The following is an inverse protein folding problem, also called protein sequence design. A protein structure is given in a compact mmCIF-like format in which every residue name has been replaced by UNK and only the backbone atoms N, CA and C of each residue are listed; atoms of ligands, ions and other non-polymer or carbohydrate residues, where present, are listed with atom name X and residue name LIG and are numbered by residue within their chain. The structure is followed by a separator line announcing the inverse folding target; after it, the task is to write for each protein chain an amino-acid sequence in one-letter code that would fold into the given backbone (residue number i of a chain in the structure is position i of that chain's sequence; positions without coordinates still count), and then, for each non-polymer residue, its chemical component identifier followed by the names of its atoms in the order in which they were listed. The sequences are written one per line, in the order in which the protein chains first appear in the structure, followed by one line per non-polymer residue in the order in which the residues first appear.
data_IF_997275493634
#
_entry.id   IF_997275493634
#
_cell.length_a   1.000
_cell.length_b   1.000
_cell.length_c   1.000
_cell.angle_alpha   90.00
_cell.angle_beta   90.00
_cell.angle_gamma   90.00
#
_symmetry.space_group_name_H-M   'P 1'
#
loop_
_entity.id
_entity.type
_entity.pdbx_description
1 polymer ?
#
# COMPACT_ATOMS: atom_id res chain seq x y z
N UNK A 1 -19.29 7.85 -20.20
CA UNK A 1 -19.13 6.25 -21.25
C UNK A 1 -18.53 6.57 -22.20
N UNK A 2 -19.48 7.51 -22.57
CA UNK A 2 -19.48 8.17 -24.36
C UNK A 2 -18.39 8.55 -24.67
N UNK A 3 -17.77 9.46 -23.84
CA UNK A 3 -16.10 10.27 -24.38
C UNK A 3 -15.05 9.38 -23.83
N UNK A 4 -14.80 7.85 -23.39
CA UNK A 4 -14.16 7.20 -23.28
C UNK A 4 -14.27 5.96 -24.07
N UNK A 5 -15.12 5.88 -24.68
CA UNK A 5 -15.74 4.86 -26.05
C UNK A 5 -15.19 5.80 -27.43
N UNK A 6 -15.33 7.15 -27.17
CA UNK A 6 -15.01 7.85 -28.56
C UNK A 6 -13.43 7.75 -28.83
N UNK A 7 -12.99 7.90 -27.27
CA UNK A 7 -11.42 8.21 -27.16
C UNK A 7 -10.90 6.73 -27.44
N UNK A 8 -11.29 5.80 -27.09
CA UNK A 8 -10.90 4.29 -28.08
C UNK A 8 -11.50 3.85 -29.36
N UNK A 9 -11.91 4.82 -29.71
CA UNK A 9 -12.41 4.61 -31.42
C UNK A 9 -11.47 5.28 -31.96
N UNK A 10 -10.24 6.65 -31.91
CA UNK A 10 -9.25 7.22 -32.37
C UNK A 10 -8.11 6.33 -32.25
N UNK A 11 -7.94 6.19 -33.47
CA UNK A 11 -6.32 5.08 -34.13
C UNK A 11 -5.24 5.75 -33.16
N UNK A 12 -5.01 7.36 -32.98
CA UNK A 12 -3.68 7.45 -32.51
C UNK A 12 -3.81 7.27 -31.18
N UNK A 13 -4.52 7.09 -30.03
CA UNK A 13 -4.42 6.47 -28.82
C UNK A 13 -3.83 4.77 -28.77
N UNK A 14 -3.51 4.11 -29.89
CA UNK A 14 -3.53 2.50 -29.90
C UNK A 14 -2.01 3.18 -30.04
N UNK A 15 -1.35 4.15 -30.48
CA UNK A 15 0.12 4.34 -30.85
C UNK A 15 0.46 4.47 -29.10
N UNK A 16 0.12 4.74 -28.27
CA UNK A 16 0.47 4.54 -27.13
C UNK A 16 -0.29 3.29 -26.37
N UNK A 17 0.74 2.31 -26.45
CA UNK A 17 -0.01 1.10 -25.67
C UNK A 17 -0.07 1.47 -23.89
N UNK A 18 0.69 2.37 -23.63
CA UNK A 18 0.21 2.93 -22.08
C UNK A 18 -0.92 3.17 -22.02
N UNK A 19 -1.24 4.27 -22.48
CA UNK A 19 -2.28 5.13 -22.70
C UNK A 19 -3.73 4.49 -23.28
N UNK A 20 -3.53 3.50 -24.16
CA UNK A 20 -4.46 2.75 -24.61
C UNK A 20 -5.34 1.49 -23.57
N UNK A 21 -4.25 0.99 -22.67
CA UNK A 21 -4.82 0.21 -21.34
C UNK A 21 -5.10 1.22 -20.31
N UNK A 22 -4.60 2.51 -20.28
CA UNK A 22 -5.07 3.14 -18.97
C UNK A 22 -6.43 3.05 -19.38
N UNK A 23 -7.10 3.72 -20.64
CA UNK A 23 -8.45 4.37 -20.77
C UNK A 23 -8.96 3.46 -20.93
N UNK A 24 -8.82 2.22 -21.44
CA UNK A 24 -9.61 0.52 -21.63
C UNK A 24 -9.48 -0.34 -20.24
N UNK A 25 -9.08 -0.12 -19.09
CA UNK A 25 -9.09 -0.11 -17.58
C UNK A 25 -10.21 0.69 -17.15
N UNK A 26 -10.25 2.04 -17.02
CA UNK A 26 -11.26 3.42 -16.59
C UNK A 26 -12.87 2.49 -17.52
N UNK A 27 -12.82 2.44 -18.57
CA UNK A 27 -13.87 2.44 -19.23
C UNK A 27 -14.27 0.51 -19.25
N UNK A 28 -13.58 -0.11 -18.59
CA UNK A 28 -14.19 -1.42 -18.26
C UNK A 28 -14.82 -1.47 -16.71
N UNK A 29 -13.54 -0.88 -15.84
CA UNK A 29 -14.21 -0.06 -14.83
C UNK A 29 -15.74 0.51 -14.66
N UNK A 30 -15.92 1.50 -15.59
CA UNK A 30 -17.02 2.14 -15.52
C UNK A 30 -18.38 1.10 -15.99
N UNK A 31 -18.11 0.16 -16.77
CA UNK A 31 -18.71 -0.67 -17.72
C UNK A 31 -19.60 -1.48 -16.31
N UNK A 32 -18.70 -2.27 -15.85
CA UNK A 32 -18.25 -3.10 -14.40
C UNK A 32 -19.50 -2.21 -13.64
N UNK A 33 -19.41 -1.29 -13.32
CA UNK A 33 -20.18 -0.25 -12.76
C UNK A 33 -21.48 -0.26 -12.81
N UNK A 34 -21.82 -0.22 -13.62
CA UNK A 34 -23.09 -0.10 -14.77
C UNK A 34 -24.02 -1.49 -15.07
N UNK A 35 -23.67 -2.52 -14.49
CA UNK A 35 -23.58 -3.95 -14.91
C UNK A 35 -24.01 -4.58 -13.40
N UNK A 36 -23.49 -4.10 -12.57
CA UNK A 36 -23.85 -3.71 -11.03
C UNK A 36 -24.33 -3.28 -11.06
N UNK A 37 -25.06 -1.83 -11.01
CA UNK A 37 -26.30 -1.08 -10.84
C UNK A 37 -27.43 -1.92 -11.69
N UNK A 38 -27.54 -2.20 -12.77
CA UNK A 38 -28.67 -2.97 -13.58
C UNK A 38 -28.90 -4.32 -12.88
N UNK A 39 -27.69 -4.90 -12.11
CA UNK A 39 -28.32 -6.30 -11.49
C UNK A 39 -29.19 -5.70 -10.24
N UNK A 40 -28.77 -4.54 -9.72
CA UNK A 40 -29.28 -4.52 -8.58
C UNK A 40 -30.97 -3.87 -8.64
N UNK A 41 -30.76 -3.30 -9.96
CA UNK A 41 -32.16 -2.49 -10.48
C UNK A 41 -33.28 -4.14 -10.41
N UNK A 42 -32.53 -5.00 -11.42
CA UNK A 42 -33.41 -6.52 -11.22
C UNK A 42 -33.83 -7.01 -10.13
N UNK A 43 -32.57 -7.71 -9.13
CA UNK A 43 -33.51 -7.98 -8.11
C UNK A 43 -33.89 -7.03 -6.93
N UNK A 44 -34.15 -5.45 -7.00
CA UNK A 44 -34.92 -4.80 -6.76
C UNK A 44 -36.28 -5.06 -7.35
N UNK A 45 -36.64 -5.40 -8.74
CA UNK A 45 -37.92 -5.98 -9.30
C UNK A 45 -38.19 -7.07 -8.89
N UNK A 46 -37.60 -8.29 -9.08
CA UNK A 46 -37.84 -9.58 -8.55
C UNK A 46 -38.03 -9.67 -6.83
N UNK A 47 -37.13 -8.97 -6.46
CA UNK A 47 -37.75 -8.90 -4.68
C UNK A 47 -39.18 -8.34 -4.75
N UNK A 48 -39.55 -7.44 -5.30
CA UNK A 48 -41.01 -6.62 -5.60
C UNK A 48 -42.31 -7.77 -5.83
N UNK A 49 -41.62 -8.51 -7.31
CA UNK A 49 -42.61 -9.09 -7.84
C UNK A 49 -42.88 -10.65 -6.77
N UNK A 50 -42.20 -11.00 -6.21
CA UNK A 50 -42.26 -11.51 -4.70
C UNK A 50 -42.96 -11.82 -3.61
N UNK A 51 -42.77 -10.11 -3.31
CA UNK A 51 -43.60 -9.64 -2.54
C UNK A 51 -45.10 -9.82 -3.04
N UNK A 52 -45.07 -8.92 -4.08
CA UNK A 52 -46.91 -8.92 -4.86
C UNK A 52 -47.01 -10.43 -5.14
N UNK A 53 -46.80 -11.82 -4.96
CA UNK A 53 -46.82 -12.84 -5.33
C UNK A 53 -47.38 -13.55 -4.14
N UNK A 54 -46.64 -13.12 -3.14
CA UNK A 54 -46.65 -13.85 -1.82
C UNK A 54 -48.08 -13.33 -1.20
N UNK A 55 -48.08 -11.93 -1.19
CA UNK A 55 -49.50 -10.94 -0.87
C UNK A 55 -51.04 -11.74 -1.93
N UNK A 56 -50.72 -12.27 -2.97
CA UNK A 56 -51.71 -12.56 -3.67
C UNK A 56 -52.20 -14.21 -3.52
N UNK A 57 -50.92 -14.76 -3.36
CA UNK A 57 -51.09 -16.60 -2.76
C UNK A 57 -51.03 -16.92 -1.41
N UNK A 58 -50.96 -15.71 -0.48
CA UNK A 58 -50.53 -16.01 0.49
C UNK A 58 -49.83 -17.29 1.01
N UNK A 59 -48.72 -17.36 0.23
CA UNK A 59 -47.43 -17.69 0.87
C UNK A 59 -46.32 -17.16 1.63
N UNK A 60 -46.21 -17.53 2.93
CA UNK A 60 -44.62 -16.79 3.60
C UNK A 60 -43.74 -17.13 3.21
N UNK A 61 -43.03 -18.14 2.29
CA UNK A 61 -41.92 -19.08 1.79
C UNK A 61 -41.45 -17.97 0.44
N UNK A 62 -42.31 -17.27 0.01
CA UNK A 62 -41.82 -16.15 -1.25
C UNK A 62 -41.24 -14.76 -0.52
N UNK A 63 -41.71 -14.40 0.88
CA UNK A 63 -41.51 -13.87 1.94
C UNK A 63 -40.37 -13.68 2.25
N UNK A 64 -39.87 -15.15 2.73
CA UNK A 64 -38.61 -15.36 2.98
C UNK A 64 -37.46 -15.34 2.01
N UNK A 65 -37.66 -15.31 0.63
CA UNK A 65 -37.06 -15.95 -0.05
C UNK A 65 -36.67 -14.36 -1.26
N UNK A 66 -37.57 -13.06 -0.64
CA UNK A 66 -38.00 -11.82 -0.96
C UNK A 66 -36.53 -10.99 0.11
N UNK A 67 -37.04 -11.81 1.36
CA UNK A 67 -36.02 -11.30 2.60
C UNK A 67 -34.50 -11.06 2.46
N UNK A 68 -34.27 -13.01 2.15
CA UNK A 68 -32.83 -13.13 1.69
C UNK A 68 -31.68 -12.26 0.75
N UNK A 69 -33.22 -11.83 -0.69
CA UNK A 69 -32.73 -11.49 -1.60
C UNK A 69 -31.87 -10.24 -1.58
N UNK A 70 -33.30 -9.37 -0.61
CA UNK A 70 -32.88 -7.72 -0.03
C UNK A 70 -31.63 -7.70 0.62
N UNK A 71 -31.56 -8.92 1.65
CA UNK A 71 -29.96 -8.64 2.41
C UNK A 71 -29.43 -8.78 1.84
N UNK A 72 -29.05 -9.96 0.53
CA UNK A 72 -27.48 -9.92 -0.52
C UNK A 72 -27.70 -8.70 -0.94
N UNK A 73 -29.02 -8.18 -1.30
CA UNK A 73 -28.76 -6.55 -2.29
C UNK A 73 -27.86 -5.53 -1.11
N UNK A 74 -28.26 -5.36 0.10
CA UNK A 74 -28.23 -4.35 1.42
C UNK A 74 -26.55 -4.53 1.37
N UNK A 75 -26.28 -5.84 1.51
CA UNK A 75 -24.48 -6.38 1.82
C UNK A 75 -23.93 -5.85 0.54
N UNK A 76 -24.03 -5.79 -0.64
CA UNK A 76 -23.50 -5.54 -1.72
C UNK A 76 -23.47 -4.14 -2.06
N UNK A 77 -24.40 -3.64 -1.65
CA UNK A 77 -24.86 -1.46 -1.86
C UNK A 77 -23.59 -0.88 -0.68
N UNK A 78 -23.73 -1.72 0.55
CA UNK A 78 -22.78 -1.51 1.57
C UNK A 78 -21.19 -1.33 1.21
N UNK A 79 -21.08 -2.64 0.55
CA UNK A 79 -19.86 -2.95 0.01
C UNK A 79 -19.16 -1.72 -1.30
N UNK A 80 -20.44 -1.15 -1.96
CA UNK A 80 -20.12 -0.46 -2.91
C UNK A 80 -20.26 1.28 -2.33
N UNK A 81 -20.97 1.67 -1.74
CA UNK A 81 -20.82 2.71 -0.18
C UNK A 81 -19.28 2.86 -0.56
N UNK A 82 -18.83 1.74 0.45
CA UNK A 82 -17.44 1.66 0.91
C UNK A 82 -16.42 1.89 -0.10
N UNK A 83 -16.27 1.30 -1.07
CA UNK A 83 -15.78 1.23 -2.36
C UNK A 83 -15.28 2.64 -2.71
N UNK A 84 -17.06 3.91 -2.70
CA UNK A 84 -17.07 5.08 -2.71
C UNK A 84 -15.95 5.67 -1.94
N UNK A 85 -16.42 5.52 -0.61
CA UNK A 85 -15.63 6.11 0.20
C UNK A 85 -14.41 5.97 -0.05
N UNK A 86 -13.50 5.36 -0.26
CA UNK A 86 -11.91 4.85 -0.78
C UNK A 86 -11.88 5.72 -1.91
N UNK A 87 -11.50 7.18 -1.94
CA UNK A 87 -11.45 7.83 -3.19
C UNK A 87 -10.13 8.88 -2.53
N UNK A 88 -8.94 7.97 -1.81
CA UNK A 88 -7.78 9.02 -1.92
C UNK A 88 -7.04 8.33 -2.99
N UNK A 89 -5.83 9.42 -3.54
CA UNK A 89 -5.15 9.29 -4.50
C UNK A 89 -4.38 8.33 -4.77
N UNK A 90 -4.04 7.14 -3.65
CA UNK A 90 -3.36 6.39 -3.45
C UNK A 90 -4.53 4.60 -3.42
N UNK A 91 -5.49 5.10 -2.94
CA UNK A 91 -6.44 4.06 -2.30
C UNK A 91 -6.90 3.20 -3.12
N UNK A 92 -6.38 2.97 -4.27
CA UNK A 92 -6.45 2.01 -5.51
C UNK A 92 -5.22 1.66 -5.81
N UNK A 93 -3.92 1.81 -5.22
CA UNK A 93 -2.81 1.05 -5.58
C UNK A 93 -2.81 -0.01 -4.68
N UNK A 94 -1.96 -1.10 -4.88
CA UNK A 94 -1.32 -2.01 -3.92
C UNK A 94 -0.66 -1.50 -2.66
N UNK A 95 -1.10 -2.33 -1.80
CA UNK A 95 -0.02 -2.06 -0.26
C UNK A 95 1.24 -2.97 -0.02
N UNK A 96 1.71 -2.15 0.75
CA UNK A 96 3.29 -2.79 0.89
C UNK A 96 3.02 -2.52 2.41
N UNK A 97 2.97 -3.84 3.54
CA UNK A 97 3.02 -3.86 4.26
C UNK A 97 3.75 -4.50 5.12
N UNK A 98 4.18 -4.07 6.48
CA UNK A 98 5.14 -4.53 7.24
C UNK A 98 4.98 -4.51 8.75
N UNK A 99 5.43 -6.15 8.64
CA UNK A 99 5.25 -6.49 10.05
C UNK A 99 6.26 -5.72 10.77
N UNK A 100 6.44 -5.48 12.01
CA UNK A 100 7.64 -5.47 12.99
C UNK A 100 7.62 -6.15 14.57
N UNK A 101 8.07 -6.62 15.14
CA UNK A 101 7.96 -7.13 16.47
C UNK A 101 8.24 -5.64 17.29
N UNK A 102 8.04 -5.48 18.55
CA UNK A 102 7.85 -4.67 19.53
C UNK A 102 8.73 -4.98 20.68
N UNK A 103 8.35 -4.18 21.79
CA UNK A 103 8.44 -4.53 23.00
C UNK A 103 7.73 -5.81 23.32
N UNK A 104 9.15 -6.96 23.84
CA UNK A 104 8.43 -8.37 24.65
C UNK A 104 8.80 -9.37 24.16
N UNK A 105 10.45 -9.40 23.24
CA UNK A 105 11.15 -10.49 23.09
C UNK A 105 10.24 -12.06 22.29
N UNK A 106 10.67 -12.76 22.65
CA UNK A 106 10.54 -13.85 22.02
C UNK A 106 8.69 -14.41 21.56
N UNK A 107 8.28 -13.40 22.54
CA UNK A 107 6.61 -13.62 22.35
C UNK A 107 6.03 -12.12 21.87
N UNK A 108 7.04 -10.96 21.29
CA UNK A 108 6.58 -10.23 20.71
C UNK A 108 7.18 -10.45 19.06
N UNK A 109 7.81 -11.57 18.88
CA UNK A 109 8.53 -12.45 17.27
C UNK A 109 7.10 -13.40 16.98
N UNK A 110 6.58 -14.17 18.21
CA UNK A 110 5.84 -14.72 17.43
C UNK A 110 4.36 -13.88 17.47
N UNK A 111 4.33 -13.18 17.89
CA UNK A 111 3.05 -12.10 17.86
C UNK A 111 3.03 -11.91 16.70
N UNK A 112 4.04 -10.80 16.25
CA UNK A 112 4.57 -10.37 14.49
C UNK A 112 3.75 -11.76 13.65
N UNK A 113 4.57 -12.69 13.68
CA UNK A 113 4.30 -13.64 12.90
C UNK A 113 2.51 -14.31 12.64
N UNK A 114 2.05 -13.94 14.24
CA UNK A 114 0.57 -14.17 13.86
C UNK A 114 -0.16 -13.36 13.41
N UNK A 115 0.51 -11.88 13.15
CA UNK A 115 -0.41 -10.98 12.43
C UNK A 115 -0.24 -10.65 11.23
N UNK A 116 1.38 -11.67 11.10
CA UNK A 116 1.20 -12.00 9.36
C UNK A 116 0.33 -13.15 8.80
N UNK A 117 0.52 -14.16 9.53
CA UNK A 117 -0.82 -14.96 9.23
C UNK A 117 -2.21 -14.33 8.79
N UNK A 118 -2.45 -13.91 9.95
CA UNK A 118 -4.01 -13.35 9.75
C UNK A 118 -4.07 -12.22 8.37
N UNK A 119 -2.87 -11.38 8.24
CA UNK A 119 -3.14 -10.14 7.04
C UNK A 119 -2.71 -11.38 5.77
N UNK A 120 -2.20 -12.29 5.82
CA UNK A 120 -2.34 -12.89 4.57
C UNK A 120 -3.92 -13.94 4.58
N UNK A 121 -4.16 -14.41 4.94
CA UNK A 121 -5.77 -15.29 5.48
C UNK A 121 -6.30 -13.67 4.78
N UNK A 122 -6.58 -12.77 5.64
CA UNK A 122 -7.20 -11.62 5.43
C UNK A 122 -7.08 -11.18 3.63
N UNK A 123 -6.08 -11.01 3.47
CA UNK A 123 -5.92 -10.92 1.52
C UNK A 123 -5.96 -12.57 1.04
N UNK A 124 -5.89 -13.53 0.82
CA UNK A 124 -6.80 -14.39 0.57
C UNK A 124 -7.80 -14.74 0.36
N UNK A 125 -8.49 -14.28 1.48
CA UNK A 125 -10.43 -14.25 1.60
C UNK A 125 -10.84 -13.04 0.60
N UNK A 126 -10.11 -11.83 0.64
CA UNK A 126 -10.21 -11.05 -0.22
C UNK A 126 -9.76 -11.22 -1.69
N UNK A 127 -9.32 -12.21 -2.12
CA UNK A 127 -8.61 -12.79 -3.68
C UNK A 127 -7.98 -12.04 -3.91
N UNK A 128 -7.28 -11.29 -3.05
CA UNK A 128 -5.74 -10.71 -3.70
C UNK A 128 -4.62 -11.39 -3.54
N UNK A 129 -3.54 -10.91 -4.43
CA UNK A 129 -2.18 -11.66 -4.20
C UNK A 129 -1.74 -11.06 -2.96
N UNK A 130 -0.48 -12.40 -2.14
CA UNK A 130 0.53 -11.73 -1.66
C UNK A 130 1.59 -12.25 -1.76
N UNK A 131 2.89 -11.34 -1.98
CA UNK A 131 4.05 -11.88 -2.33
C UNK A 131 4.86 -10.84 -1.07
N UNK A 132 5.54 -12.23 -0.74
CA UNK A 132 6.81 -11.89 0.63
C UNK A 132 7.66 -11.23 -0.53
N UNK A 133 8.50 -10.13 0.22
CA UNK A 133 9.93 -8.81 -0.35
C UNK A 133 10.66 -9.78 0.36
N UNK A 134 11.07 -9.87 2.22
CA UNK A 134 11.85 -9.55 2.97
C UNK A 134 11.34 -10.58 3.85
N UNK A 135 11.82 -10.84 4.95
CA UNK A 135 11.61 -11.78 5.88
C UNK A 135 12.80 -11.99 6.62
N UNK A 136 12.65 -11.25 8.24
CA UNK A 136 13.58 -11.22 9.08
C UNK A 136 13.25 -12.51 10.80
N UNK A 137 13.55 -13.67 10.47
CA UNK A 137 13.35 -14.68 11.53
C UNK A 137 13.69 -14.15 12.93
N UNK A 138 12.97 -14.50 13.90
CA UNK A 138 13.37 -14.25 15.04
C UNK A 138 14.44 -15.48 15.74
N UNK A 139 15.05 -15.02 17.20
CA UNK A 139 16.01 -15.83 17.29
C UNK A 139 15.67 -17.17 17.88
N UNK A 140 14.61 -16.89 18.65
CA UNK A 140 14.23 -18.20 19.12
C UNK A 140 12.98 -18.68 18.32
N UNK A 141 11.92 -18.14 18.15
CA UNK A 141 10.46 -18.33 17.53
C UNK A 141 10.01 -16.53 16.97
N UNK A 142 8.90 -16.97 15.55
CA UNK A 142 8.20 -16.02 14.80
C UNK A 142 9.17 -15.02 14.24
N UNK A 143 9.09 -13.98 13.66
CA UNK A 143 9.69 -13.16 12.93
C UNK A 143 9.97 -11.96 13.62
N UNK A 144 10.83 -11.20 13.65
CA UNK A 144 11.91 -10.07 13.90
C UNK A 144 11.05 -8.61 12.78
N UNK A 145 10.91 -9.07 11.85
CA UNK A 145 10.33 -8.40 10.56
C UNK A 145 10.17 -8.78 9.58
N UNK A 146 8.99 -8.44 8.99
CA UNK A 146 8.17 -9.35 7.05
C UNK A 146 7.86 -7.85 6.99
N UNK A 147 8.23 -7.54 5.25
CA UNK A 147 7.51 -7.08 4.13
C UNK A 147 7.09 -7.83 3.12
N UNK A 148 5.43 -7.32 3.25
CA UNK A 148 4.69 -8.27 2.01
C UNK A 148 3.97 -7.31 1.32
N UNK A 149 3.80 -7.77 -0.42
CA UNK A 149 3.02 -6.73 -0.79
C UNK A 149 2.00 -7.33 -0.97
N UNK A 150 0.68 -6.42 -0.96
CA UNK A 150 -0.76 -7.24 -1.25
C UNK A 150 -1.36 -6.37 -2.74
N UNK A 151 -1.60 -7.39 -3.63
CA UNK A 151 -1.79 -6.82 -5.04
C UNK A 151 -3.61 -7.35 -4.97
N UNK A 152 -4.01 -6.27 -5.26
CA UNK A 152 -5.40 -5.96 -5.02
C UNK A 152 -6.53 -5.06 -5.41
N UNK A 153 -7.26 -4.75 -6.09
CA UNK A 153 -8.35 -3.92 -6.08
C UNK A 153 -8.50 -2.96 -4.68
N UNK A 154 -8.50 -2.39 -4.41
CA UNK A 154 -8.51 -1.54 -3.59
C UNK A 154 -7.65 -1.55 -1.92
N UNK A 155 -6.52 -2.33 -1.88
CA UNK A 155 -5.86 -2.88 -1.09
C UNK A 155 -5.18 -1.82 0.22
N UNK A 156 -4.51 -1.15 -0.54
CA UNK A 156 -3.98 0.04 0.50
C UNK A 156 -5.48 0.69 1.17
N UNK A 157 -6.38 1.49 0.25
CA UNK A 157 -7.60 1.99 0.78
C UNK A 157 -7.91 1.13 2.08
N UNK A 158 -7.74 -0.58 2.12
CA UNK A 158 -8.59 -1.16 3.16
C UNK A 158 -7.52 -1.35 4.12
N UNK A 159 -6.03 -1.71 4.06
CA UNK A 159 -4.73 -1.63 5.04
C UNK A 159 -4.64 -0.83 5.63
N UNK A 160 -4.93 0.97 5.16
CA UNK A 160 -4.71 2.34 5.92
C UNK A 160 -5.20 2.27 7.09
N UNK A 161 -6.17 1.45 7.36
CA UNK A 161 -7.53 1.12 8.52
C UNK A 161 -6.17 0.47 10.05
N UNK A 162 -5.13 -0.14 9.01
CA UNK A 162 -4.67 -1.22 10.07
C UNK A 162 -3.20 -0.90 10.33
N UNK A 163 -3.03 0.56 10.06
CA UNK A 163 -1.50 1.12 10.44
C UNK A 163 -1.71 1.55 11.98
N UNK A 164 -0.48 0.83 12.42
CA UNK A 164 -0.36 1.15 13.93
C UNK A 164 0.09 0.12 14.85
N UNK A 165 -0.01 0.16 15.99
CA UNK A 165 0.40 -0.61 16.97
C UNK A 165 -0.54 -1.59 17.71
N UNK A 166 -0.23 -3.38 17.25
CA UNK A 166 -1.21 -4.45 17.88
C UNK A 166 -0.55 -4.80 19.01
N UNK A 167 -1.81 -4.76 20.11
CA UNK A 167 -1.07 -5.42 21.63
C UNK A 167 -1.42 -7.05 21.65
N UNK A 168 -0.75 -7.55 22.08
CA UNK A 168 -1.29 -8.65 22.58
C UNK A 168 -1.31 -9.38 23.96
N UNK A 169 -2.30 -9.69 24.38
CA UNK A 169 -2.26 -9.81 26.09
C UNK A 169 -2.79 -11.65 26.07
N UNK A 170 -1.72 -12.00 26.26
CA UNK A 170 -2.21 -14.26 26.49
C UNK A 170 -1.01 -14.29 27.77
N UNK A 171 -1.36 -15.92 28.03
CA UNK A 171 -0.08 -16.54 28.94
C UNK A 171 1.10 -17.23 27.85
N UNK A 172 2.07 -16.43 28.20
CA UNK A 172 3.04 -16.86 27.02
C UNK A 172 3.13 -18.44 26.77
N UNK A 173 3.21 -19.46 26.07
CA UNK A 173 3.88 -20.55 25.77
C UNK A 173 5.26 -20.50 26.07
N UNK A 174 5.75 -19.67 26.22
CA UNK A 174 7.56 -19.38 26.10
C UNK A 174 8.37 -19.52 27.80
N UNK A 175 7.53 -18.70 28.42
CA UNK A 175 7.15 -18.31 30.35
C UNK A 175 7.32 -19.75 30.66
N UNK A 176 8.27 -20.03 31.51
CA UNK A 176 7.92 -21.35 32.28
C UNK A 176 6.80 -21.17 33.45
N UNK A 177 6.64 -19.39 33.72
CA UNK A 177 6.33 -19.45 35.01
C UNK A 177 4.65 -19.50 34.75
N UNK A 178 4.00 -19.24 33.18
CA UNK A 178 2.45 -19.23 32.94
C UNK A 178 2.33 -17.93 33.54
N UNK A 179 3.01 -17.07 33.11
CA UNK A 179 2.60 -15.70 33.42
C UNK A 179 2.16 -14.94 32.65
N UNK A 180 0.67 -13.90 32.40
CA UNK A 180 0.24 -13.22 31.85
C UNK A 180 1.88 -12.26 30.97
N UNK A 181 1.44 -12.43 29.91
CA UNK A 181 2.20 -11.54 29.21
C UNK A 181 1.18 -10.55 28.32
N UNK A 182 2.13 -9.31 28.08
CA UNK A 182 1.75 -8.30 27.15
C UNK A 182 2.88 -8.39 26.02
N UNK A 183 2.89 -7.90 25.13
CA UNK A 183 3.21 -7.69 23.46
C UNK A 183 2.98 -7.04 22.98
N UNK A 184 3.82 -6.19 22.07
CA UNK A 184 3.28 -5.36 20.86
C UNK A 184 4.16 -6.08 19.49
N UNK A 185 3.20 -5.94 18.93
CA UNK A 185 3.75 -5.81 16.90
C UNK A 185 3.25 -4.69 16.80
N UNK A 186 4.36 -3.40 15.17
CA UNK A 186 3.66 -2.47 14.58
C UNK A 186 3.26 -3.20 12.99
N UNK A 187 2.40 -2.88 12.80
CA UNK A 187 2.27 -2.88 10.97
C UNK A 187 1.99 -1.22 10.42
N UNK A 188 2.91 -1.10 9.80
CA UNK A 188 3.41 -0.21 8.39
C UNK A 188 2.49 -0.43 7.50
N UNK A 189 2.12 0.54 6.90
CA UNK A 189 1.66 0.28 5.83
C UNK A 189 1.77 1.63 4.68
N UNK A 190 2.02 1.32 3.23
CA UNK A 190 2.66 2.08 2.63
C UNK A 190 1.91 1.99 1.05
N UNK A 191 1.73 2.64 0.24
CA UNK A 191 1.03 2.23 -0.71
C UNK A 191 2.54 1.87 -1.92
N UNK A 192 2.12 0.99 -3.36
CA UNK A 192 3.27 0.93 -3.57
C UNK A 192 3.03 1.89 -4.90
N UNK A 193 4.21 2.80 -4.97
CA UNK A 193 4.17 3.78 -6.17
C UNK A 193 4.93 3.13 -7.49
N UNK A 194 4.65 3.61 -8.68
CA UNK A 194 5.42 2.68 -10.01
C UNK A 194 6.38 3.38 -10.15
N UNK A 195 6.62 4.58 -9.57
CA UNK A 195 7.43 5.60 -10.11
C UNK A 195 9.16 5.68 -10.11
N UNK A 196 9.23 3.94 -9.28
CA UNK A 196 10.22 3.46 -9.02
C UNK A 196 11.51 3.23 -10.31
N UNK A 197 11.05 3.21 -11.52
CA UNK A 197 11.25 2.64 -12.50
C UNK A 197 12.61 3.67 -13.42
N UNK A 198 11.96 4.79 -13.55
CA UNK A 198 12.41 5.70 -14.64
C UNK A 198 13.83 5.78 -14.52
N UNK A 199 14.32 5.24 -15.58
CA UNK A 199 15.60 5.87 -15.79
C UNK A 199 16.09 7.24 -15.74
N UNK A 200 16.63 8.03 -15.28
CA UNK A 200 16.54 8.79 -15.20
C UNK A 200 17.26 9.39 -17.06
N UNK A 201 16.56 9.36 -17.76
CA UNK A 201 16.95 10.00 -18.93
C UNK A 201 17.54 11.83 -19.12
N UNK A 202 18.40 11.40 -19.27
CA UNK A 202 19.09 13.16 -18.85
C UNK A 202 19.35 13.92 -20.44
N UNK A 203 18.09 14.73 -20.92
CA UNK A 203 18.23 15.44 -22.33
C UNK A 203 19.90 16.00 -22.18
N UNK A 204 20.30 16.11 -22.91
CA UNK A 204 21.35 17.30 -23.34
C UNK A 204 21.16 18.75 -23.13
N UNK A 205 20.13 18.72 -23.60
CA UNK A 205 19.56 20.20 -23.65
C UNK A 205 19.33 20.78 -21.77
N UNK A 206 19.32 20.11 -21.16
CA UNK A 206 19.45 20.45 -19.54
C UNK A 206 20.47 20.42 -18.55
N UNK A 207 21.68 20.08 -19.84
CA UNK A 207 23.08 20.19 -18.94
C UNK A 207 24.21 21.20 -19.85
N UNK A 208 24.67 22.02 -19.02
CA UNK A 208 25.71 22.69 -19.37
C UNK A 208 26.87 21.90 -18.80
N UNK A 209 27.98 22.29 -20.13
CA UNK A 209 29.46 21.95 -20.10
C UNK A 209 30.15 23.27 -19.98
N UNK A 210 31.12 23.43 -18.52
CA UNK A 210 32.21 24.92 -18.88
C UNK A 210 33.32 23.94 -18.35
N UNK A 211 34.53 24.25 -19.27
CA UNK A 211 35.94 23.64 -18.89
C UNK A 211 36.25 24.93 -18.09
N UNK A 212 37.33 24.05 -17.23
CA UNK A 212 38.14 24.63 -16.36
C UNK A 212 39.61 23.84 -16.57
N UNK A 213 40.48 24.87 -16.24
CA UNK A 213 41.82 24.38 -15.27
C UNK A 213 42.00 23.57 -13.87
N UNK A 214 42.62 22.18 -14.43
CA UNK A 214 42.68 21.49 -13.11
C UNK A 214 43.34 22.15 -11.82
N UNK A 215 42.44 22.30 -10.76
CA UNK A 215 43.26 22.68 -9.29
C UNK A 215 44.25 22.07 -8.93
N UNK A 216 45.66 21.95 -8.84
CA UNK A 216 46.45 20.98 -8.05
C UNK A 216 47.65 21.12 -8.21
N UNK A 217 48.56 20.57 -7.15
CA UNK A 217 50.05 20.47 -6.98
C UNK A 217 50.98 19.75 -8.07
N UNK A 218 50.62 19.50 -9.50
CA UNK A 218 50.95 19.29 -10.84
C UNK A 218 51.52 20.08 -11.91
N UNK A 219 52.14 19.16 -12.40
CA UNK A 219 53.61 19.62 -13.41
C UNK A 219 53.06 20.60 -14.46
N UNK A 220 53.51 21.04 -15.60
CA UNK A 220 53.43 21.80 -16.62
C UNK A 220 51.68 21.25 -17.70
N UNK A 221 51.86 19.74 -17.31
CA UNK A 221 50.39 19.67 -18.18
C UNK A 221 49.11 20.33 -17.51
N UNK A 222 49.03 19.97 -15.86
CA UNK A 222 47.97 20.65 -15.30
C UNK A 222 48.13 22.10 -15.37
N UNK A 223 48.66 22.98 -15.36
CA UNK A 223 48.66 24.73 -15.93
C UNK A 223 48.84 24.71 -17.51
N UNK A 224 48.48 24.10 -18.95
CA UNK A 224 48.43 24.78 -19.65
C UNK A 224 47.17 23.78 -20.21
N UNK A 225 46.66 22.96 -20.11
CA UNK A 225 45.32 22.40 -20.22
C UNK A 225 44.51 22.51 -19.53
N UNK A 226 42.65 22.65 -20.31
CA UNK A 226 41.68 23.11 -19.68
C UNK A 226 40.94 21.41 -19.57
N UNK A 227 41.84 20.33 -18.47
CA UNK A 227 41.03 19.40 -18.44
C UNK A 227 39.65 19.23 -17.67
N UNK A 228 39.95 19.80 -16.66
CA UNK A 228 38.63 20.13 -15.54
C UNK A 228 37.20 20.10 -16.40
N UNK A 229 36.29 19.58 -15.73
CA UNK A 229 35.07 20.04 -16.35
C UNK A 229 33.75 20.32 -14.96
N UNK A 230 33.64 21.67 -15.43
CA UNK A 230 32.26 21.87 -14.64
C UNK A 230 30.49 21.47 -15.41
N UNK A 231 30.15 20.39 -14.69
CA UNK A 231 28.58 20.10 -15.49
C UNK A 231 27.81 20.84 -14.20
N UNK A 232 26.50 21.76 -15.41
CA UNK A 232 25.59 22.71 -14.41
C UNK A 232 24.62 21.61 -15.01
N UNK A 233 23.58 21.24 -14.42
CA UNK A 233 22.19 21.14 -14.15
C UNK A 233 21.30 22.05 -14.55
N UNK A 234 20.49 22.64 -15.15
CA UNK A 234 19.90 23.85 -15.41
C UNK A 234 18.32 23.59 -14.39
N UNK A 235 17.57 22.74 -14.16
CA UNK A 235 16.75 22.06 -13.52
C UNK A 235 16.51 22.44 -12.59
N UNK A 236 17.79 21.13 -11.80
CA UNK A 236 18.08 21.44 -10.45
C UNK A 236 18.92 21.98 -9.92
N UNK A 237 19.94 22.75 -10.36
CA UNK A 237 21.14 24.18 -10.11
C UNK A 237 21.90 23.14 -9.52
N UNK A 238 22.16 21.38 -9.52
CA UNK A 238 23.23 21.16 -9.50
C UNK A 238 24.45 20.91 -10.23
N UNK A 239 25.65 21.82 -9.17
CA UNK A 239 27.22 21.97 -9.74
C UNK A 239 27.61 20.94 -9.95
N UNK A 240 28.77 20.30 -10.40
CA UNK A 240 29.44 19.22 -10.33
C UNK A 240 30.99 19.57 -11.05
N UNK A 241 31.50 19.76 -10.25
CA UNK A 241 33.25 19.80 -11.02
C UNK A 241 34.07 18.55 -10.87
N UNK A 242 34.79 18.14 -12.19
CA UNK A 242 35.18 16.66 -12.23
C UNK A 242 36.77 17.00 -12.68
N UNK A 243 37.99 16.66 -12.13
CA UNK A 243 38.88 16.84 -12.59
C UNK A 243 39.78 15.81 -12.10
N UNK A 244 39.35 14.30 -12.28
CA UNK A 244 39.82 13.07 -11.91
C UNK A 244 40.68 12.69 -12.96
N UNK A 245 40.38 12.67 -14.27
CA UNK A 245 40.91 11.94 -15.68
C UNK A 245 41.83 13.24 -16.16
N UNK A 246 42.84 12.62 -16.52
CA UNK A 246 43.77 13.37 -17.80
C UNK A 246 43.10 14.05 -19.25
N UNK A 247 41.90 13.51 -19.44
CA UNK A 247 40.87 13.72 -20.37
C UNK A 247 40.14 14.48 -20.01
N UNK A 248 39.75 15.45 -21.00
CA UNK A 248 38.44 16.32 -20.82
C UNK A 248 36.97 15.42 -21.13
N UNK A 249 37.18 14.68 -22.39
CA UNK A 249 36.25 13.51 -22.69
C UNK A 249 35.92 12.32 -20.93
N UNK A 250 37.02 12.29 -20.73
CA UNK A 250 36.73 11.11 -19.61
C UNK A 250 36.11 12.10 -18.33
N UNK A 251 36.44 13.22 -18.63
CA UNK A 251 35.91 13.92 -17.17
C UNK A 251 34.58 14.11 -17.15
N UNK A 252 34.17 14.66 -18.70
CA UNK A 252 32.81 14.89 -18.95
C UNK A 252 31.37 13.53 -18.69
N UNK A 253 32.45 12.51 -19.45
CA UNK A 253 31.76 10.93 -18.53
C UNK A 253 31.37 10.94 -17.20
N UNK A 254 32.62 10.96 -16.59
CA UNK A 254 32.32 10.92 -15.08
C UNK A 254 31.30 12.04 -14.51
N UNK A 255 31.13 13.15 -15.00
CA UNK A 255 30.74 14.18 -14.84
C UNK A 255 29.18 13.72 -15.02
N UNK A 256 28.66 13.29 -16.16
CA UNK A 256 27.22 12.90 -15.99
C UNK A 256 26.84 11.81 -15.35
N UNK A 257 27.51 10.76 -15.09
CA UNK A 257 27.56 9.91 -14.23
C UNK A 257 27.18 10.18 -12.38
N UNK A 258 28.09 11.39 -12.03
CA UNK A 258 27.74 12.04 -11.10
C UNK A 258 26.36 12.63 -11.11
N UNK A 259 26.33 13.05 -11.82
CA UNK A 259 25.01 13.65 -12.23
C UNK A 259 23.44 12.57 -12.26
N UNK A 260 24.05 11.75 -12.98
CA UNK A 260 22.69 10.39 -12.85
C UNK A 260 22.74 9.95 -11.60
N UNK A 261 23.82 9.82 -10.76
CA UNK A 261 23.84 9.58 -9.25
C UNK A 261 23.20 10.05 -8.35
N UNK A 262 23.53 11.80 -8.58
CA UNK A 262 22.94 12.86 -7.49
C UNK A 262 21.48 12.72 -7.71
N UNK A 263 21.34 12.65 -8.91
CA UNK A 263 19.85 12.93 -9.32
C UNK A 263 18.62 11.87 -8.98
N UNK A 264 19.46 10.65 -8.81
CA UNK A 264 18.71 9.59 -8.60
C UNK A 264 18.78 9.34 -7.07
N UNK A 265 19.78 10.26 -6.48
CA UNK A 265 19.46 10.08 -4.94
C UNK A 265 18.64 11.07 -4.79
N UNK A 266 18.20 11.88 -5.41
CA UNK A 266 16.98 13.09 -4.74
C UNK A 266 16.28 12.34 -5.42
N UNK A 267 15.96 12.37 -6.31
CA UNK A 267 15.08 11.09 -6.54
C UNK A 267 14.11 10.48 -5.55
N UNK A 268 14.92 9.73 -5.24
CA UNK A 268 14.67 8.75 -3.86
C UNK A 268 14.73 9.19 -2.70
N UNK A 269 15.31 10.15 -2.41
CA UNK A 269 15.16 10.82 -1.27
C UNK A 269 13.52 11.86 -1.40
N UNK A 270 13.10 12.43 -2.50
CA UNK A 270 11.76 13.09 -2.24
C UNK A 270 11.15 11.84 -2.17
N UNK A 271 10.99 10.45 -2.76
CA UNK A 271 10.38 9.30 -3.06
C UNK A 271 9.91 9.24 -1.40
N UNK A 272 11.16 8.89 -0.80
CA UNK A 272 10.88 8.62 0.78
C UNK A 272 10.41 9.95 1.84
N UNK A 273 10.76 10.97 1.40
CA UNK A 273 9.92 12.05 2.10
C UNK A 273 8.44 11.65 1.57
N UNK A 274 7.83 11.51 0.69
CA UNK A 274 6.13 11.55 0.05
C UNK A 274 5.67 10.10 1.31
N UNK A 275 6.77 9.13 0.60
CA UNK A 275 6.34 8.08 1.67
C UNK A 275 6.11 7.78 2.84
N UNK A 276 7.10 8.80 3.24
CA UNK A 276 7.55 9.27 4.91
C UNK A 276 6.01 10.43 5.05
N UNK A 277 6.05 11.12 4.50
CA UNK A 277 4.96 11.82 4.95
C UNK A 277 3.29 11.15 4.61
N UNK A 278 3.23 10.23 3.88
CA UNK A 278 1.90 8.99 3.87
C UNK A 278 2.07 8.15 4.77
N UNK A 279 3.10 7.92 5.17
CA UNK A 279 3.80 6.82 6.80
C UNK A 279 3.28 7.85 8.13
N UNK A 280 3.20 9.35 8.16
CA UNK A 280 3.22 9.66 9.01
C UNK A 280 4.40 9.99 10.13
N UNK A 281 3.87 10.56 11.21
CA UNK A 281 4.69 10.18 12.13
C UNK A 281 4.93 8.64 12.70
N UNK A 282 5.82 8.18 13.01
CA UNK A 282 5.83 6.56 13.30
C UNK A 282 5.92 6.70 14.62
N UNK A 283 4.46 6.19 15.30
CA UNK A 283 4.41 5.71 16.34
C UNK A 283 4.98 4.95 17.49
N UNK A 284 5.64 5.43 18.46
CA UNK A 284 6.37 4.58 19.37
C UNK A 284 5.82 3.41 19.24
N UNK A 285 6.76 2.38 19.10
CA UNK A 285 6.17 0.96 19.95
C UNK A 285 5.89 0.61 21.14
N UNK A 286 5.27 1.55 21.82
CA UNK A 286 5.52 1.56 23.66
C UNK A 286 4.19 1.75 23.84
N UNK A 287 4.36 1.53 25.39
CA UNK A 287 2.73 1.83 26.19
C UNK A 287 1.90 2.76 25.78
N UNK A 288 0.95 3.00 24.83
CA UNK A 288 0.11 4.16 24.65
C UNK A 288 -0.67 4.14 23.99
N UNK A 289 0.18 3.60 22.72
CA UNK A 289 0.14 4.29 21.09
C UNK A 289 -0.89 3.22 20.56
N UNK A 290 -1.19 2.11 21.34
CA UNK A 290 -1.94 0.72 20.49
C UNK A 290 -3.47 1.06 20.14
N UNK A 291 -3.67 0.83 18.82
CA UNK A 291 -4.51 0.69 18.18
C UNK A 291 -5.88 -0.31 18.02
N UNK A 292 -5.32 -1.39 18.63
CA UNK A 292 -6.11 -2.70 18.65
C UNK A 292 -5.66 -3.37 19.89
N UNK A 293 -6.39 -4.34 20.77
CA UNK A 293 -6.38 -4.93 22.01
C UNK A 293 -6.30 -6.44 21.66
N UNK A 294 -5.52 -7.42 21.50
CA UNK A 294 -6.25 -8.60 21.58
C UNK A 294 -5.95 -9.49 22.81
N UNK A 295 -7.14 -9.88 23.26
CA UNK A 295 -6.67 -10.46 24.74
C UNK A 295 -7.48 -11.76 24.43
N UNK A 296 -6.35 -12.75 24.63
CA UNK A 296 -6.62 -14.22 24.95
C UNK A 296 -7.17 -14.57 26.46
N UNK A 297 -6.62 -14.26 27.10
CA UNK A 297 -6.89 -14.43 28.61
C UNK A 297 -6.91 -13.06 29.60
N UNK A 298 -7.69 -13.23 30.62
CA UNK A 298 -9.18 -14.37 31.17
C UNK A 298 -9.77 -14.31 30.49
N UNK A 299 -10.13 -13.28 29.18
CA UNK A 299 -12.01 -13.79 28.47
C UNK A 299 -11.27 -13.84 27.24
N UNK A 300 -11.77 -13.84 25.96
CA UNK A 300 -11.55 -13.68 24.08
C UNK A 300 -11.68 -12.65 23.87
N UNK A 301 -11.41 -11.67 23.61
CA UNK A 301 -11.78 -10.34 23.11
C UNK A 301 -10.75 -9.46 21.92
N UNK A 302 -11.02 -9.12 21.14
CA UNK A 302 -10.61 -8.39 20.22
C UNK A 302 -11.00 -7.16 20.31
N UNK A 303 -10.60 -5.43 20.70
CA UNK A 303 -11.48 -4.37 20.21
C UNK A 303 -10.37 -3.54 19.92
N UNK A 304 -10.53 -2.56 19.08
CA UNK A 304 -10.14 -1.25 18.42
C UNK A 304 -10.49 -0.17 19.47
N UNK A 305 -9.90 0.33 19.65
CA UNK A 305 -9.56 1.79 20.53
C UNK A 305 -10.03 2.81 20.14
N UNK A 306 -9.82 2.92 18.91
CA UNK A 306 -9.93 3.84 17.99
C UNK A 306 -11.57 4.21 18.14
N UNK A 307 -12.08 2.93 17.59
CA UNK A 307 -13.49 3.12 16.81
C UNK A 307 -14.91 2.27 17.99
N UNK A 308 -14.08 1.80 19.02
CA UNK A 308 -14.87 1.41 20.07
C UNK A 308 -15.21 0.06 19.62
N UNK A 309 -15.05 -0.92 18.73
CA UNK A 309 -15.62 -1.41 18.00
C UNK A 309 -14.63 -2.91 18.58
N UNK A 310 -15.56 -4.10 18.95
CA UNK A 310 -15.34 -5.06 19.68
C UNK A 310 -16.42 -6.53 19.45
N UNK A 311 -15.09 -7.52 19.15
CA UNK A 311 -15.59 -8.69 18.88
C UNK A 311 -14.91 -9.93 19.66
N UNK A 312 -15.89 -11.23 20.24
CA UNK A 312 -15.45 -11.80 21.32
C UNK A 312 -14.80 -12.82 20.40
N UNK A 313 -15.29 -13.35 19.45
CA UNK A 313 -14.70 -14.57 18.71
C UNK A 313 -13.14 -14.24 18.46
N UNK A 314 -12.18 -14.31 18.95
CA UNK A 314 -10.94 -13.65 18.71
C UNK A 314 -10.24 -14.91 17.73
N UNK A 315 -10.78 -15.93 17.55
CA UNK A 315 -10.20 -17.12 16.64
C UNK A 315 -10.32 -16.81 14.92
N UNK A 316 -12.08 -16.17 15.00
CA UNK A 316 -12.47 -15.42 13.65
C UNK A 316 -11.32 -14.72 13.19
N UNK A 317 -11.24 -13.51 13.81
CA UNK A 317 -10.07 -12.05 14.04
C UNK A 317 -9.11 -12.62 13.50
N UNK A 318 -8.31 -13.77 13.99
CA UNK A 318 -7.15 -14.28 13.83
C UNK A 318 -7.06 -14.90 12.15
N UNK A 319 -7.87 -15.82 11.72
CA UNK A 319 -8.03 -16.01 10.55
C UNK A 319 -8.55 -15.35 10.09
N UNK A 320 -8.67 -13.54 9.96
CA UNK A 320 -8.80 -12.71 8.94
C UNK A 320 -9.82 -11.98 9.04
N UNK A 321 -10.65 -12.40 9.80
CA UNK A 321 -12.13 -11.63 9.91
C UNK A 321 -12.05 -10.20 10.51
N UNK A 322 -10.99 -9.61 10.07
CA UNK A 322 -11.33 -8.13 10.19
C UNK A 322 -11.75 -7.14 9.63
N UNK A 323 -12.60 -7.20 8.65
CA UNK A 323 -13.29 -6.76 7.77
C UNK A 323 -14.01 -5.54 8.69
N UNK A 324 -14.83 -6.09 9.83
CA UNK A 324 -15.79 -4.88 10.75
C UNK A 324 -14.97 -4.27 11.57
N UNK A 325 -13.88 -3.75 11.95
CA UNK A 325 -12.71 -3.34 12.22
C UNK A 325 -12.16 -2.05 11.57
N UNK A 326 -12.18 -2.40 9.91
CA UNK A 326 -11.48 -1.79 9.26
C UNK A 326 -12.86 -0.86 8.28
N UNK A 327 -14.02 -1.64 8.39
CA UNK A 327 -15.21 -0.97 8.18
C UNK A 327 -15.98 0.05 9.04
N UNK A 328 -15.74 -0.16 10.12
CA UNK A 328 -15.94 1.09 11.83
C UNK A 328 -15.07 1.62 11.67
N UNK A 329 -13.69 1.81 11.14
CA UNK A 329 -12.45 2.41 10.70
C UNK A 329 -12.97 3.90 10.26
N UNK A 330 -13.24 3.10 8.59
CA UNK A 330 -13.28 4.10 7.55
C UNK A 330 -14.45 4.97 7.22
N UNK A 331 -15.87 4.75 8.28
CA UNK A 331 -17.09 5.08 8.31
C UNK A 331 -17.21 6.46 9.13
N UNK A 332 -16.08 6.42 9.99
CA UNK A 332 -15.90 7.60 10.97
C UNK A 332 -15.29 8.74 10.86
#
# INVERSE_FOLDING_TARGET
MTSLEKQLENPDIWNDQKEAASVSKKLNEAKSSLEKIKNWDTLLDDSNTLVELSEEEHDPSLLDEASESLKKLSDELEKWEFQKMLSGEYDESDALLTVNAGAGGTDAQDWAQMLLRMYIRWAERKGWHVDIIDTSEGDEAGIKSCTFRVSGKYAYGYAKAEKGVHRLVRISPFNANGKRQTSFASLEVSPVIEDCEKKIVIPPDEVEFETMRSGGAGGQNVNKVETAVRLFHKPTGIVIKCQQERSQLKNKEIAMQLLASKLLEMKQQEHEQKVSELKGEVMDVNFGSQIRSYVFHPYKMVKDLRTGYEMGNVDAVMDGDIDGFIESYLKK
#
